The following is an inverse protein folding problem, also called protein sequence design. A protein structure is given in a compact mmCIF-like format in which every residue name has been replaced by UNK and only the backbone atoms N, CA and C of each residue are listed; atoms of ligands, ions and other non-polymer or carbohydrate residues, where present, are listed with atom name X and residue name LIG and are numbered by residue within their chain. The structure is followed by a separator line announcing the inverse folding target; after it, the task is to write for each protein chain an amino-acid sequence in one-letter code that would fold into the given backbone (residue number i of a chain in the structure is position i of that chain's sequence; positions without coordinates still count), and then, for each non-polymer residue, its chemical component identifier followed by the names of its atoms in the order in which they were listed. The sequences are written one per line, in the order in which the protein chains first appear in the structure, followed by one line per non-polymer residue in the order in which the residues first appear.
data_IF_828942184561
#
_entry.id   IF_828942184561
#
_cell.length_a   1.000
_cell.length_b   1.000
_cell.length_c   1.000
_cell.angle_alpha   90.00
_cell.angle_beta   90.00
_cell.angle_gamma   90.00
#
_symmetry.space_group_name_H-M   'P 1'
#
loop_
_entity.id
_entity.type
_entity.pdbx_description
1 polymer ?
#
# COMPACT_ATOMS: atom_id res chain seq x y z
N UNK A 1 20.55 3.08 6.90
CA UNK A 1 20.05 4.35 7.32
C UNK A 1 17.94 3.44 8.14
N UNK A 2 17.53 4.11 8.76
CA UNK A 2 16.45 2.74 9.39
C UNK A 2 15.22 3.65 8.66
N UNK A 3 14.62 3.19 8.03
CA UNK A 3 13.14 3.19 7.08
C UNK A 3 12.41 4.16 8.71
N UNK A 4 11.84 5.47 8.12
CA UNK A 4 10.54 5.61 8.86
C UNK A 4 9.20 4.65 9.24
N UNK A 5 8.89 4.84 10.26
CA UNK A 5 8.01 4.32 11.00
C UNK A 5 6.33 4.90 10.24
N UNK A 6 5.62 3.71 9.93
CA UNK A 6 4.53 4.80 9.36
C UNK A 6 2.70 3.51 10.09
N UNK A 7 1.54 4.29 10.05
CA UNK A 7 0.74 3.40 10.67
C UNK A 7 0.34 3.07 9.11
N UNK A 8 -0.54 1.51 9.33
CA UNK A 8 -1.24 1.37 7.98
C UNK A 8 -1.99 1.93 7.30
N UNK A 9 -2.96 2.71 8.39
CA UNK A 9 -3.47 4.26 8.01
C UNK A 9 -2.92 5.03 7.07
N UNK A 10 -1.98 5.31 7.36
CA UNK A 10 -0.89 6.33 6.72
C UNK A 10 -0.64 5.87 5.73
N UNK A 11 -0.21 4.39 5.17
CA UNK A 11 0.87 4.03 4.23
C UNK A 11 -0.17 3.76 3.34
N UNK A 12 -1.70 3.61 3.61
CA UNK A 12 -2.73 3.16 2.60
C UNK A 12 -3.15 4.67 2.01
N UNK A 13 -2.92 5.36 2.66
CA UNK A 13 -3.39 6.59 2.28
C UNK A 13 -2.40 7.32 1.14
N UNK A 14 -1.16 7.41 1.36
CA UNK A 14 -0.02 7.63 0.16
C UNK A 14 -0.33 6.40 -0.83
N UNK A 15 -0.57 5.42 -0.53
CA UNK A 15 -0.68 4.57 -1.63
C UNK A 15 -2.06 5.42 -2.76
N UNK A 16 -3.21 5.47 -1.92
CA UNK A 16 -4.17 6.36 -2.52
C UNK A 16 -3.93 7.31 -3.28
N UNK A 17 -3.30 8.21 -2.60
CA UNK A 17 -2.21 9.77 -3.46
C UNK A 17 -1.90 9.83 -4.69
N UNK A 18 -1.05 8.40 -4.34
CA UNK A 18 -0.20 8.25 -5.40
C UNK A 18 -0.76 7.70 -6.69
N UNK A 19 -1.58 6.57 -6.49
CA UNK A 19 -2.89 5.91 -7.52
C UNK A 19 -3.29 6.89 -7.97
N UNK A 20 -4.01 8.09 -7.48
CA UNK A 20 -4.94 9.16 -7.62
C UNK A 20 -6.21 8.92 -7.37
N UNK A 21 -6.11 7.79 -6.22
CA UNK A 21 -7.72 7.54 -6.33
C UNK A 21 -8.20 7.16 -5.08
N UNK A 22 -8.31 8.49 -4.75
CA UNK A 22 -9.00 8.57 -3.21
C UNK A 22 -9.77 7.80 -1.96
N UNK A 23 -10.72 7.48 -3.31
CA UNK A 23 -12.02 6.46 -2.59
C UNK A 23 -11.64 4.85 -2.94
N UNK A 24 -10.23 4.57 -2.85
CA UNK A 24 -10.05 2.99 -3.37
C UNK A 24 -9.72 2.57 -1.42
N UNK A 25 -10.00 1.61 -1.51
CA UNK A 25 -9.94 0.33 -0.14
C UNK A 25 -8.68 0.09 -0.72
N UNK A 26 -7.66 0.52 0.73
CA UNK A 26 -6.45 -0.71 0.32
C UNK A 26 -6.11 -1.19 2.09
N UNK A 27 -6.24 -2.31 2.25
CA UNK A 27 -5.60 -2.74 3.51
C UNK A 27 -3.98 -2.87 3.63
N UNK A 28 -3.12 -2.65 4.54
CA UNK A 28 -2.10 -2.69 4.55
C UNK A 28 -1.82 -3.74 5.83
N UNK A 29 -0.99 -4.77 5.48
CA UNK A 29 -0.55 -6.00 6.80
C UNK A 29 0.56 -6.13 6.60
N UNK A 30 1.07 -6.71 7.89
CA UNK A 30 2.33 -7.21 8.39
C UNK A 30 2.25 -8.26 7.66
N UNK A 31 3.86 -8.76 6.74
CA UNK A 31 4.23 -10.23 6.65
C UNK A 31 5.42 -10.36 6.62
N UNK A 32 6.31 -11.76 6.61
CA UNK A 32 7.44 -12.22 6.75
C UNK A 32 8.58 -11.38 5.99
N UNK A 33 8.53 -10.57 5.11
CA UNK A 33 9.39 -9.61 4.39
C UNK A 33 9.06 -8.27 4.89
N UNK A 34 8.36 -7.83 5.64
CA UNK A 34 7.76 -6.59 5.95
C UNK A 34 6.38 -5.99 5.99
N UNK A 35 5.59 -5.02 5.08
CA UNK A 35 4.08 -4.96 5.16
C UNK A 35 4.18 -5.45 3.67
N UNK A 36 2.83 -5.62 3.50
CA UNK A 36 2.01 -5.69 1.73
C UNK A 36 0.90 -4.82 2.06
N UNK A 37 0.10 -4.44 0.98
CA UNK A 37 -0.65 -4.02 1.11
C UNK A 37 -1.90 -4.57 -0.56
N UNK A 38 -3.21 -4.55 -0.09
CA UNK A 38 -4.00 -5.33 -0.59
C UNK A 38 -5.28 -4.12 -1.30
N UNK A 39 -5.43 -4.11 -3.06
CA UNK A 39 -6.68 -3.02 -2.96
C UNK A 39 -7.82 -4.41 -3.23
N UNK A 40 -8.66 -3.76 -2.84
CA UNK A 40 -10.34 -4.08 -2.69
C UNK A 40 -11.49 -3.12 -4.02
N UNK A 41 -11.41 -3.38 -5.26
CA UNK A 41 -12.49 -3.17 -5.86
C UNK A 41 -12.79 -4.26 -6.57
N UNK A 42 -13.74 -4.06 -7.82
CA UNK A 42 -14.28 -4.82 -8.62
C UNK A 42 -13.90 -5.79 -9.45
N UNK A 43 -14.22 -6.87 -9.26
CA UNK A 43 -13.55 -7.82 -9.81
C UNK A 43 -12.78 -7.48 -11.07
N UNK A 44 -13.39 -6.79 -12.30
CA UNK A 44 -13.30 -6.44 -13.46
C UNK A 44 -11.99 -5.75 -13.38
N UNK A 45 -11.74 -5.10 -12.32
CA UNK A 45 -10.67 -3.63 -12.14
C UNK A 45 -9.42 -4.45 -11.21
N UNK A 46 -10.12 -5.35 -10.27
CA UNK A 46 -9.23 -5.55 -8.40
C UNK A 46 -7.18 -5.80 -9.54
N UNK A 47 -7.71 -6.71 -10.26
CA UNK A 47 -6.19 -6.98 -10.75
C UNK A 47 -4.97 -6.09 -11.51
N UNK A 48 -5.71 -5.00 -12.69
CA UNK A 48 -5.29 -3.99 -12.74
C UNK A 48 -4.66 -3.03 -11.64
N UNK A 49 -5.70 -2.90 -10.77
CA UNK A 49 -5.31 -1.88 -9.51
C UNK A 49 -4.49 -2.62 -8.83
N UNK A 50 -4.14 -3.85 -8.35
CA UNK A 50 -3.99 -4.19 -7.78
C UNK A 50 -2.75 -4.42 -7.82
N UNK A 51 -2.14 -3.99 -9.43
CA UNK A 51 -0.48 -3.93 -10.14
C UNK A 51 0.04 -2.96 -9.78
N UNK A 52 -0.74 -1.97 -9.75
CA UNK A 52 -0.80 -0.36 -9.70
C UNK A 52 -0.55 -0.44 -7.75
N UNK A 53 -1.28 -0.91 -7.23
CA UNK A 53 -1.04 -1.11 -5.83
C UNK A 53 0.46 -1.80 -5.51
N UNK A 54 0.69 -2.74 -5.65
CA UNK A 54 2.12 -3.60 -5.88
C UNK A 54 3.23 -2.53 -6.12
N UNK A 55 3.41 -1.97 -7.45
CA UNK A 55 4.24 -1.00 -7.56
C UNK A 55 4.44 0.31 -6.95
N UNK A 56 3.55 0.87 -6.50
CA UNK A 56 3.86 1.62 -5.46
C UNK A 56 4.23 0.97 -3.90
N UNK A 57 3.20 0.10 -3.54
CA UNK A 57 4.13 -0.53 -2.11
C UNK A 57 5.53 -1.36 -2.57
N UNK A 58 6.09 -1.32 -3.25
CA UNK A 58 7.34 -1.39 -3.58
C UNK A 58 8.50 -0.17 -3.36
N UNK A 59 7.88 0.86 -4.04
CA UNK A 59 8.35 1.91 -4.01
C UNK A 59 8.35 2.38 -2.02
N UNK A 60 7.17 2.45 -1.31
CA UNK A 60 6.99 2.72 0.00
C UNK A 60 7.73 2.14 0.78
N UNK A 61 7.87 0.83 0.52
CA UNK A 61 8.64 -0.24 1.55
C UNK A 61 10.15 -0.14 1.53
N UNK A 62 10.25 0.81 0.82
CA UNK A 62 11.99 1.37 0.60
C UNK A 62 12.51 2.27 1.65
N UNK A 63 10.74 3.31 1.69
CA UNK A 63 10.87 4.15 2.50
C UNK A 63 10.39 4.10 3.95
N UNK A 64 9.59 2.96 4.09
CA UNK A 64 8.63 3.13 5.29
C UNK A 64 9.06 1.68 5.80
N UNK A 65 8.69 1.41 7.20
CA UNK A 65 8.19 0.75 7.69
C UNK A 65 6.60 0.51 8.52
N UNK A 66 6.26 -0.57 8.30
CA UNK A 66 4.88 -0.95 8.71
C UNK A 66 5.17 -0.96 10.68
N UNK A 67 4.26 0.84 11.80
CA UNK A 67 4.30 0.30 12.94
C UNK A 67 3.01 -0.37 13.56
N UNK A 68 3.14 -1.54 13.89
CA UNK A 68 2.49 -2.42 14.18
C UNK A 68 1.84 -2.23 15.81
#
# INVERSE_FOLDING_TARGET
MAKKLKSAAEIAEFIRQKLNEPELRVAVYSGPHGWNAKAYAAPHVVVEIQTKVNKVSRELQMLYELHS
#
